data_IF_383287436770
#
_entry.id   IF_383287436770
#
_cell.length_a   1.000
_cell.length_b   1.000
_cell.length_c   1.000
_cell.angle_alpha   90.00
_cell.angle_beta   90.00
_cell.angle_gamma   90.00
#
_symmetry.space_group_name_H-M   'P 1'
#
loop_
_entity.id
_entity.type
_entity.pdbx_description
1 polymer ?
#
# COMPACT_ATOMS: atom_id res chain seq x y z
N UNK A 1 -18.83 3.04 -32.45
CA UNK A 1 -20.11 3.42 -31.68
C UNK A 1 -20.44 3.58 -32.41
N UNK A 2 -21.03 3.65 -33.91
CA UNK A 2 -22.07 4.40 -34.44
C UNK A 2 -23.55 3.56 -34.58
N UNK A 3 -23.63 2.03 -34.57
CA UNK A 3 -24.87 1.59 -34.05
C UNK A 3 -25.30 1.26 -32.48
N UNK A 4 -24.66 2.09 -31.42
CA UNK A 4 -24.82 1.55 -30.27
C UNK A 4 -26.12 2.55 -29.66
N UNK A 5 -27.32 1.89 -28.75
CA UNK A 5 -28.26 2.51 -28.14
C UNK A 5 -27.72 3.55 -26.88
N UNK A 6 -28.38 4.39 -26.66
CA UNK A 6 -28.03 5.44 -25.76
C UNK A 6 -27.91 4.23 -24.26
N UNK A 7 -28.78 3.00 -23.89
CA UNK A 7 -28.40 2.51 -22.81
C UNK A 7 -27.32 1.78 -22.81
N UNK A 8 -26.52 1.46 -23.54
CA UNK A 8 -25.53 1.01 -24.13
C UNK A 8 -23.97 1.62 -23.62
N UNK A 9 -24.45 3.09 -24.34
CA UNK A 9 -23.49 4.08 -24.04
C UNK A 9 -23.44 4.52 -22.65
N UNK A 10 -24.61 4.79 -21.82
CA UNK A 10 -24.44 5.09 -20.61
C UNK A 10 -23.76 3.77 -19.48
N UNK A 11 -23.97 2.66 -19.64
CA UNK A 11 -23.64 1.82 -19.42
C UNK A 11 -22.33 1.55 -19.38
N UNK A 12 -21.59 1.37 -20.41
CA UNK A 12 -20.55 1.42 -20.53
C UNK A 12 -19.57 2.43 -19.99
N UNK A 13 -20.07 3.71 -20.18
CA UNK A 13 -19.15 4.85 -19.64
C UNK A 13 -19.19 4.47 -18.07
N UNK A 14 -20.18 4.06 -17.45
CA UNK A 14 -20.18 4.00 -15.94
C UNK A 14 -19.15 2.64 -15.90
N UNK A 15 -19.34 1.55 -16.44
CA UNK A 15 -18.78 0.26 -16.77
C UNK A 15 -17.38 0.31 -16.41
N UNK A 16 -16.57 1.57 -17.15
CA UNK A 16 -15.28 1.87 -17.39
C UNK A 16 -15.22 2.33 -16.29
N UNK A 17 -15.88 3.86 -15.77
CA UNK A 17 -15.29 3.94 -14.68
C UNK A 17 -15.34 2.96 -13.42
N UNK A 18 -16.16 2.55 -13.19
CA UNK A 18 -16.73 1.30 -12.17
C UNK A 18 -14.91 0.28 -12.39
N UNK A 19 -14.46 -0.63 -13.42
CA UNK A 19 -13.05 -0.98 -13.56
C UNK A 19 -12.40 -0.16 -13.52
N UNK A 20 -11.86 1.14 -13.45
CA UNK A 20 -10.98 2.04 -13.29
C UNK A 20 -10.65 1.92 -11.10
N UNK A 21 -11.94 2.54 -11.36
CA UNK A 21 -12.30 1.98 -9.81
C UNK A 21 -12.01 1.33 -8.76
N UNK A 22 -12.28 -0.28 -9.52
CA UNK A 22 -12.30 -1.67 -9.18
C UNK A 22 -10.60 -1.53 -8.94
N UNK A 23 -9.99 -1.37 -9.95
CA UNK A 23 -8.50 -1.50 -10.39
C UNK A 23 -7.59 -0.67 -9.40
N UNK A 24 -8.04 0.71 -8.75
CA UNK A 24 -7.19 1.42 -8.23
C UNK A 24 -7.24 1.17 -6.96
N UNK A 25 -8.62 0.44 -6.59
CA UNK A 25 -9.07 -0.56 -4.91
C UNK A 25 -7.85 -1.70 -4.78
N UNK A 26 -7.48 -2.46 -5.62
CA UNK A 26 -6.71 -3.73 -6.00
C UNK A 26 -5.45 -3.25 -5.36
N UNK A 27 -4.73 -2.19 -6.72
CA UNK A 27 -3.29 -1.82 -6.41
C UNK A 27 -2.97 -0.80 -5.23
N UNK A 28 -4.11 -0.20 -4.62
CA UNK A 28 -4.02 0.51 -3.66
C UNK A 28 -4.04 -0.65 -2.25
N UNK A 29 -4.53 -1.49 -2.33
CA UNK A 29 -4.74 -2.88 -1.67
C UNK A 29 -3.61 -3.45 -1.22
N UNK A 30 -2.89 -4.14 -2.79
CA UNK A 30 -1.81 -5.02 -2.95
C UNK A 30 -0.39 -3.96 -2.39
N UNK A 31 -0.73 -2.83 -2.27
CA UNK A 31 0.57 -1.91 -1.97
C UNK A 31 0.46 -1.79 -0.66
N UNK A 32 -0.87 -1.66 0.16
CA UNK A 32 -0.74 -1.77 1.46
C UNK A 32 -0.37 -3.31 2.39
N UNK A 33 -0.72 -4.46 1.47
CA UNK A 33 0.03 -5.55 2.12
C UNK A 33 1.50 -5.31 1.83
N UNK A 34 2.14 -5.18 1.02
CA UNK A 34 3.39 -4.95 0.78
C UNK A 34 4.25 -4.21 1.80
N UNK A 35 3.51 -3.07 2.44
CA UNK A 35 3.86 -2.37 3.62
C UNK A 35 4.29 -3.14 4.83
N UNK A 36 2.88 -3.84 5.08
CA UNK A 36 2.69 -5.05 6.50
C UNK A 36 3.65 -5.76 6.34
N UNK A 37 3.74 -6.57 5.37
CA UNK A 37 4.89 -7.57 5.17
C UNK A 37 6.40 -6.52 5.41
N UNK A 38 6.43 -5.53 5.47
CA UNK A 38 8.07 -4.78 5.47
C UNK A 38 7.51 -4.44 6.61
N UNK A 39 6.69 -4.49 7.15
CA UNK A 39 6.74 -3.51 8.93
C UNK A 39 7.11 -4.93 9.89
N UNK A 40 6.25 -6.20 9.05
CA UNK A 40 6.91 -7.17 9.84
C UNK A 40 8.19 -7.50 9.91
N UNK A 41 9.11 -7.70 9.09
CA UNK A 41 9.98 -7.56 9.15
C UNK A 41 10.66 -6.90 10.18
N UNK A 42 10.31 -5.41 10.30
CA UNK A 42 10.93 -4.45 10.96
C UNK A 42 10.60 -5.02 12.71
N UNK A 43 9.32 -5.37 12.72
CA UNK A 43 8.55 -5.76 14.09
C UNK A 43 9.75 -6.98 14.63
N UNK A 44 10.10 -8.22 14.02
CA UNK A 44 9.91 -9.78 14.06
C UNK A 44 11.53 -9.83 13.92
N UNK A 45 12.27 -9.64 12.76
CA UNK A 45 13.73 -9.08 12.60
C UNK A 45 14.49 -8.22 13.21
N UNK A 46 14.63 -7.27 12.65
CA UNK A 46 15.18 -6.25 12.56
C UNK A 46 15.81 -5.71 14.08
N UNK A 47 14.58 -5.11 14.74
CA UNK A 47 14.45 -4.42 16.09
C UNK A 47 14.83 -5.08 17.31
N UNK A 48 14.34 -6.80 17.08
CA UNK A 48 14.75 -7.44 17.99
C UNK A 48 16.45 -7.85 17.74
N UNK A 49 16.91 -8.31 17.06
CA UNK A 49 17.81 -8.09 16.59
C UNK A 49 19.08 -7.41 17.14
N UNK A 50 19.04 -5.91 16.97
CA UNK A 50 19.38 -4.82 17.83
C UNK A 50 19.03 -5.27 18.87
N UNK A 51 18.36 -5.15 19.64
CA UNK A 51 17.90 -4.73 20.96
C UNK A 51 18.61 -6.12 21.82
N UNK A 52 18.44 -7.11 21.03
CA UNK A 52 18.90 -8.78 22.43
C UNK A 52 20.40 -8.89 21.61
N UNK A 53 21.04 -8.36 20.99
CA UNK A 53 22.02 -8.44 20.39
C UNK A 53 22.67 -7.10 21.35
N UNK A 54 22.34 -5.85 21.78
CA UNK A 54 22.95 -5.30 22.63
C UNK A 54 22.78 -5.70 24.29
N UNK A 55 21.70 -6.35 24.59
CA UNK A 55 21.26 -7.26 25.68
C UNK A 55 22.50 -7.99 26.05
N UNK A 56 23.52 -9.34 24.87
CA UNK A 56 23.75 -9.99 24.99
C UNK A 56 25.85 -9.35 25.13
N UNK A 57 25.82 -8.03 24.82
CA UNK A 57 27.27 -7.23 24.77
C UNK A 57 27.11 -6.92 26.25
N UNK A 58 25.63 -6.19 26.90
CA UNK A 58 26.08 -6.15 28.07
C UNK A 58 26.43 -7.33 29.00
N UNK A 59 25.53 -8.22 29.05
CA UNK A 59 25.48 -9.05 29.40
C UNK A 59 26.94 -10.39 29.75
N UNK A 60 27.87 -9.83 28.25
CA UNK A 60 29.18 -10.27 28.20
C UNK A 60 30.25 -9.65 29.11
N UNK A 61 29.62 -8.68 29.24
CA UNK A 61 30.52 -7.68 29.77
C UNK A 61 30.51 -7.77 31.72
N UNK A 62 29.13 -7.91 31.94
CA UNK A 62 28.85 -7.57 33.04
C UNK A 62 30.07 -8.97 34.07
N UNK A 63 30.30 -9.80 33.74
CA UNK A 63 31.01 -10.96 33.94
C UNK A 63 32.69 -10.99 34.44
N UNK A 64 32.90 -10.28 32.82
CA UNK A 64 34.69 -9.14 32.90
C UNK A 64 34.82 -8.61 33.80
N UNK A 65 33.96 -7.49 33.99
CA UNK A 65 33.92 -6.30 35.07
C UNK A 65 34.12 -6.78 36.48
N UNK A 66 33.31 -8.07 36.90
CA UNK A 66 33.30 -8.79 38.18
C UNK A 66 34.78 -9.34 38.52
N UNK A 67 35.67 -9.97 37.51
CA UNK A 67 36.47 -10.78 37.29
C UNK A 67 37.63 -9.87 37.92
N UNK A 68 37.98 -8.58 36.52
CA UNK A 68 38.62 -7.63 36.85
C UNK A 68 38.70 -7.26 38.38
N UNK A 69 37.12 -7.06 38.79
CA UNK A 69 37.83 -6.30 40.21
C UNK A 69 38.05 -7.47 41.27
N UNK A 70 37.90 -8.88 40.84
CA UNK A 70 37.96 -9.69 41.78
C UNK A 70 39.23 -9.84 41.73
N UNK A 71 40.67 -9.43 40.57
CA UNK A 71 41.84 -10.24 40.11
C UNK A 71 42.38 -8.54 40.49
N UNK A 72 41.92 -7.26 40.13
CA UNK A 72 42.53 -5.77 40.41
C UNK A 72 42.60 -6.15 42.45
N UNK A 73 41.53 -5.68 42.86
CA UNK A 73 41.78 -5.43 44.61
C UNK A 73 41.37 -6.34 45.02
N UNK A 74 41.47 -8.16 44.84
CA UNK A 74 40.96 -9.07 46.18
C UNK A 74 42.65 -9.11 46.45
N UNK A 75 42.04 -9.03 47.87
CA UNK A 75 42.95 -9.21 49.17
C UNK A 75 43.65 -10.97 49.21
N UNK A 76 43.80 -11.15 48.41
CA UNK A 76 44.18 -12.64 48.27
C UNK A 76 43.62 -13.64 49.16
N UNK A 77 42.09 -13.73 49.16
CA UNK A 77 41.05 -14.23 49.61
C UNK A 77 40.46 -15.36 48.33
N UNK A 78 39.80 -16.41 49.26
CA UNK A 78 39.25 -17.66 48.40
C UNK A 78 37.63 -16.34 47.69
N UNK A 79 37.21 -16.90 46.83
CA UNK A 79 35.51 -17.08 46.41
C UNK A 79 34.86 -16.94 47.91
N UNK A 80 34.07 -15.87 48.35
CA UNK A 80 32.83 -16.04 48.88
C UNK A 80 32.06 -16.71 47.91
N UNK A 81 30.96 -17.48 48.51
CA UNK A 81 29.23 -18.06 48.22
C UNK A 81 28.67 -16.95 47.11
N UNK A 82 28.61 -16.01 47.94
CA UNK A 82 27.84 -14.60 47.57
C UNK A 82 28.44 -14.23 45.48
N UNK A 83 30.03 -14.37 45.92
CA UNK A 83 30.49 -13.85 44.38
C UNK A 83 30.25 -15.19 43.15
N UNK A 84 30.48 -16.63 43.88
CA UNK A 84 30.35 -17.79 42.89
C UNK A 84 28.88 -17.33 42.73
N UNK A 85 28.16 -17.04 43.17
CA UNK A 85 26.18 -17.23 42.79
C UNK A 85 26.04 -15.96 42.34
N UNK A 86 26.53 -14.72 42.14
CA UNK A 86 26.93 -13.88 41.40
C UNK A 86 27.60 -14.13 39.61
N UNK A 87 28.41 -14.72 39.70
CA UNK A 87 29.27 -15.54 38.48
C UNK A 87 28.07 -16.49 37.68
N UNK A 88 27.63 -17.12 38.82
CA UNK A 88 26.49 -18.27 38.27
C UNK A 88 25.17 -17.51 37.53
N UNK A 89 24.46 -16.16 38.23
CA UNK A 89 23.69 -15.41 37.68
C UNK A 89 24.28 -15.12 36.27
N UNK A 90 25.33 -14.16 35.77
CA UNK A 90 26.01 -13.23 35.03
C UNK A 90 25.72 -14.45 34.08
N UNK A 91 26.15 -15.87 34.02
CA UNK A 91 26.12 -16.72 32.55
C UNK A 91 24.59 -17.02 32.58
N UNK A 92 23.63 -17.33 33.58
CA UNK A 92 22.36 -17.45 33.20
C UNK A 92 21.59 -16.33 32.82
N UNK A 93 21.92 -14.75 32.95
CA UNK A 93 21.42 -14.01 32.66
C UNK A 93 21.95 -13.43 31.11
N UNK A 94 23.39 -13.96 30.82
CA UNK A 94 23.70 -13.88 29.45
C UNK A 94 23.01 -15.26 28.54
N UNK A 95 22.95 -16.38 28.91
CA UNK A 95 22.11 -17.36 28.21
C UNK A 95 20.98 -17.08 27.94
N UNK A 96 20.35 -16.21 28.67
CA UNK A 96 18.40 -15.77 28.47
C UNK A 96 18.81 -14.93 27.17
N UNK A 97 20.17 -14.03 27.18
CA UNK A 97 19.69 -12.94 26.09
C UNK A 97 20.29 -13.55 24.95
N UNK A 98 21.21 -14.41 25.08
CA UNK A 98 21.42 -15.56 24.10
C UNK A 98 20.48 -15.84 23.46
N UNK A 99 19.20 -17.32 23.76
CA UNK A 99 18.34 -17.85 23.39
C UNK A 99 16.99 -16.64 23.00
N UNK A 100 17.07 -15.21 23.67
CA UNK A 100 15.85 -14.22 22.76
C UNK A 100 16.72 -13.73 21.63
N UNK A 101 18.30 -13.85 21.39
CA UNK A 101 19.03 -13.61 20.23
C UNK A 101 18.52 -14.34 19.19
N UNK A 102 18.91 -15.54 19.49
CA UNK A 102 18.84 -16.45 18.23
C UNK A 102 17.09 -16.55 17.71
N UNK A 103 16.05 -16.17 18.04
CA UNK A 103 14.78 -16.06 18.11
C UNK A 103 14.55 -15.02 16.87
N UNK A 104 15.72 -13.92 16.66
CA UNK A 104 15.91 -13.09 15.89
C UNK A 104 16.40 -13.43 14.37
N UNK A 105 16.96 -14.10 14.53
CA UNK A 105 18.15 -14.75 13.62
C UNK A 105 17.07 -14.95 12.74
N UNK A 106 17.32 -14.16 11.38
CA UNK A 106 16.73 -14.70 10.07
C UNK A 106 17.97 -15.31 8.77
N UNK A 107 18.85 -14.17 9.12
CA UNK A 107 19.85 -14.43 7.84
C UNK A 107 21.06 -15.45 8.13
N UNK A 108 21.64 -16.52 6.99
CA UNK A 108 22.70 -16.92 7.50
C UNK A 108 23.93 -16.43 7.71
N UNK A 109 24.35 -15.29 7.11
CA UNK A 109 25.77 -14.33 7.91
C UNK A 109 25.11 -14.10 9.16
N UNK A 110 23.89 -13.94 10.35
CA UNK A 110 23.77 -13.55 11.15
C UNK A 110 23.74 -14.83 12.13
N UNK A 111 23.24 -16.10 11.78
CA UNK A 111 23.30 -16.95 12.06
C UNK A 111 24.97 -17.39 12.07
N UNK A 112 25.95 -17.74 11.13
CA UNK A 112 27.34 -17.80 11.47
C UNK A 112 28.36 -16.95 12.32
N UNK A 113 27.75 -15.84 12.11
CA UNK A 113 28.27 -14.85 12.91
C UNK A 113 28.36 -15.08 14.37
N UNK A 114 26.41 -15.22 14.82
CA UNK A 114 26.01 -15.99 16.69
C UNK A 114 26.88 -17.07 16.60
N UNK A 115 27.18 -18.12 15.92
CA UNK A 115 27.40 -19.50 16.43
C UNK A 115 29.20 -19.22 16.37
N UNK A 116 29.64 -18.43 15.66
CA UNK A 116 31.30 -18.39 16.03
C UNK A 116 31.55 -17.57 16.87
N UNK A 117 30.54 -16.34 17.83
CA UNK A 117 30.11 -16.12 19.23
C UNK A 117 30.39 -17.38 19.83
N UNK A 118 29.05 -17.56 19.99
CA UNK A 118 28.91 -18.93 21.01
C UNK A 118 30.03 -19.62 21.34
N UNK A 119 30.65 -19.98 20.39
CA UNK A 119 32.24 -21.01 20.16
C UNK A 119 33.07 -19.90 21.26
N UNK A 120 33.20 -18.84 21.06
CA UNK A 120 34.27 -17.71 21.94
C UNK A 120 33.57 -17.87 23.24
N UNK A 121 32.25 -17.60 23.91
CA UNK A 121 32.15 -17.79 24.79
C UNK A 121 32.32 -19.10 25.73
N UNK A 122 31.92 -20.18 24.74
CA UNK A 122 32.26 -21.51 25.29
C UNK A 122 33.77 -21.50 26.11
N UNK A 123 34.57 -21.03 24.80
CA UNK A 123 36.19 -21.00 25.37
C UNK A 123 36.42 -20.34 26.12
N UNK A 124 36.02 -19.03 26.63
CA UNK A 124 36.43 -17.86 27.67
C UNK A 124 35.64 -18.61 29.02
N UNK A 125 34.38 -18.98 29.03
CA UNK A 125 33.59 -19.75 30.22
C UNK A 125 34.89 -20.64 30.61
N UNK A 126 35.71 -22.11 30.33
CA UNK A 126 36.32 -22.79 30.41
C UNK A 126 37.58 -22.22 31.23
N UNK A 127 38.70 -20.75 30.12
CA UNK A 127 39.14 -20.49 30.72
C UNK A 127 39.25 -19.55 31.81
N UNK A 128 38.33 -18.55 32.23
CA UNK A 128 37.67 -18.04 33.32
C UNK A 128 37.55 -19.25 34.60
N UNK A 129 37.29 -20.56 34.41
CA UNK A 129 36.99 -21.48 35.29
C UNK A 129 38.16 -21.83 35.81
N UNK A 130 39.14 -21.64 35.18
CA UNK A 130 40.72 -21.99 35.35
C UNK A 130 41.29 -20.89 36.64
N UNK A 131 40.65 -19.67 35.79
CA UNK A 131 41.21 -18.31 36.55
C UNK A 131 40.93 -18.20 38.26
N UNK A 132 39.34 -19.20 37.81
CA UNK A 132 38.62 -19.34 39.06
C UNK A 132 39.09 -20.35 40.09
N UNK A 133 39.43 -21.18 39.49
CA UNK A 133 40.17 -22.20 39.92
C UNK A 133 41.53 -22.31 40.94
N UNK A 134 42.12 -21.64 40.39
CA UNK A 134 43.56 -20.48 40.53
C UNK A 134 43.76 -20.20 41.56
N UNK A 135 42.72 -19.26 41.63
CA UNK A 135 42.41 -18.19 42.45
C UNK A 135 41.57 -18.90 43.98
N UNK A 136 40.91 -20.05 43.87
CA UNK A 136 40.43 -20.35 45.13
C UNK A 136 41.28 -21.36 45.63
N UNK A 137 42.73 -21.86 44.80
CA UNK A 137 43.71 -22.59 45.09
C UNK A 137 44.81 -21.62 46.03
N UNK A 138 44.05 -20.21 46.21
CA UNK A 138 45.23 -19.47 46.72
C UNK A 138 46.78 -18.74 45.57
N UNK A 139 46.55 -19.44 44.12
CA UNK A 139 47.19 -18.75 43.68
C UNK A 139 47.40 -17.04 42.55
N UNK A 140 46.66 -16.46 43.13
CA UNK A 140 46.26 -15.35 42.75
C UNK A 140 47.27 -14.65 42.11
N UNK A 141 48.75 -14.44 41.71
CA UNK A 141 49.30 -14.15 41.24
C UNK A 141 49.22 -14.78 40.03
N UNK A 142 49.37 -15.90 39.64
CA UNK A 142 48.85 -17.01 38.31
C UNK A 142 47.69 -16.76 37.90
N UNK A 143 46.66 -16.69 38.26
CA UNK A 143 45.37 -16.69 37.95
C UNK A 143 44.94 -14.65 37.26
N UNK A 144 45.97 -14.04 38.19
CA UNK A 144 45.79 -12.44 37.71
C UNK A 144 46.67 -12.63 35.89
N UNK A 145 48.05 -13.23 36.19
CA UNK A 145 48.84 -13.34 34.89
C UNK A 145 47.80 -14.28 33.42
N UNK A 146 47.01 -15.22 34.16
CA UNK A 146 46.44 -16.17 32.75
C UNK A 146 45.37 -15.02 32.21
N UNK A 147 44.25 -14.56 33.70
CA UNK A 147 43.25 -13.27 33.14
C UNK A 147 43.64 -12.36 32.01
N UNK A 148 44.60 -11.74 32.11
CA UNK A 148 44.98 -10.80 31.66
C UNK A 148 46.53 -11.24 29.73
N UNK A 149 46.88 -12.45 30.14
CA UNK A 149 47.41 -12.77 28.71
C UNK A 149 46.23 -13.87 28.12
N UNK A 150 45.72 -14.75 28.55
CA UNK A 150 44.57 -16.17 27.58
C UNK A 150 43.35 -15.41 27.78
N UNK A 151 42.62 -14.99 29.05
CA UNK A 151 41.66 -14.72 29.24
C UNK A 151 40.90 -13.04 28.07
N UNK A 152 41.55 -12.11 28.78
CA UNK A 152 41.49 -10.91 28.09
C UNK A 152 41.37 -11.11 26.54
N UNK A 153 42.23 -11.33 25.80
CA UNK A 153 42.57 -11.61 24.49
C UNK A 153 40.88 -11.85 23.72
N UNK A 154 40.52 -13.41 24.24
CA UNK A 154 39.51 -13.79 23.88
C UNK A 154 38.01 -13.32 24.33
N UNK A 155 37.77 -12.25 25.52
CA UNK A 155 37.02 -11.66 25.67
C UNK A 155 37.23 -10.47 24.52
N UNK A 156 38.03 -10.08 24.39
CA UNK A 156 38.22 -8.81 23.71
C UNK A 156 37.77 -9.08 22.22
N UNK A 157 37.67 -10.30 21.51
CA UNK A 157 37.65 -10.95 20.62
C UNK A 157 36.02 -11.05 20.65
N UNK A 158 35.62 -11.51 21.43
CA UNK A 158 34.07 -11.74 21.61
C UNK A 158 33.35 -10.57 21.81
N UNK A 159 33.94 -9.23 22.46
CA UNK A 159 33.13 -8.31 22.16
C UNK A 159 33.28 -7.41 20.76
N UNK A 160 34.17 -7.58 20.41
CA UNK A 160 34.35 -7.43 19.03
C UNK A 160 33.35 -7.42 18.05
N UNK A 161 33.24 -8.94 18.25
CA UNK A 161 32.36 -9.58 17.23
C UNK A 161 31.12 -9.66 17.59
N UNK A 162 30.63 -9.00 19.31
CA UNK A 162 29.42 -8.30 18.95
C UNK A 162 28.82 -7.03 18.49
N UNK A 163 29.86 -6.24 18.91
CA UNK A 163 29.83 -4.84 18.25
C UNK A 163 29.67 -4.98 16.81
N UNK A 164 30.36 -5.80 15.89
CA UNK A 164 30.19 -6.10 14.39
C UNK A 164 28.65 -6.71 14.22
N UNK A 165 28.25 -7.59 14.80
CA UNK A 165 26.72 -7.99 14.84
C UNK A 165 26.16 -6.81 15.29
N UNK A 166 25.79 -5.95 16.27
CA UNK A 166 25.48 -4.71 16.64
C UNK A 166 24.99 -3.66 15.67
N UNK A 167 26.20 -3.81 14.68
CA UNK A 167 26.06 -2.47 13.98
C UNK A 167 25.69 -3.73 12.33
N UNK A 168 25.80 -4.73 12.16
CA UNK A 168 25.20 -5.67 11.15
C UNK A 168 23.42 -5.42 11.19
N UNK A 169 23.03 -5.93 12.03
CA UNK A 169 21.44 -5.84 12.86
C UNK A 169 20.91 -4.71 12.38
N UNK A 170 21.40 -3.58 12.79
CA UNK A 170 21.29 -1.90 13.39
C UNK A 170 21.39 -1.89 11.41
N UNK A 171 22.39 -2.23 10.69
CA UNK A 171 22.50 -1.67 8.80
C UNK A 171 20.85 -2.40 8.48
N UNK A 172 20.81 -3.81 8.91
CA UNK A 172 19.96 -4.31 8.40
C UNK A 172 18.44 -3.74 8.51
N UNK A 173 18.16 -2.98 10.25
CA UNK A 173 16.94 -2.65 10.53
C UNK A 173 16.74 -0.98 9.62
N UNK A 174 18.02 -0.66 9.29
CA UNK A 174 17.57 0.89 8.55
C UNK A 174 17.50 0.65 7.39
N UNK A 175 17.90 -0.44 6.61
CA UNK A 175 17.66 -0.94 5.03
C UNK A 175 15.91 -1.38 5.02
N UNK A 176 15.83 -1.92 6.02
CA UNK A 176 13.93 -2.81 5.97
C UNK A 176 13.70 -1.73 6.57
N UNK A 177 13.48 -0.10 7.40
CA UNK A 177 12.83 0.57 7.54
C UNK A 177 12.97 1.75 5.89
N UNK A 178 14.35 1.64 5.32
CA UNK A 178 14.23 2.52 4.16
C UNK A 178 13.17 1.63 2.85
N UNK A 179 13.21 0.21 3.32
CA UNK A 179 12.30 -0.33 2.16
C UNK A 179 10.62 0.04 2.27
N UNK A 180 10.38 0.01 3.89
CA UNK A 180 8.82 0.78 3.92
C UNK A 180 8.47 2.11 3.84
N UNK A 181 9.56 3.19 3.54
CA UNK A 181 9.66 4.73 3.12
C UNK A 181 9.51 4.76 1.96
N UNK A 182 10.30 3.61 0.88
CA UNK A 182 10.25 3.52 -0.58
C UNK A 182 8.65 2.84 -0.97
N UNK A 183 8.69 2.11 -0.20
CA UNK A 183 7.17 1.06 -0.92
C UNK A 183 5.75 2.06 -0.30
N UNK A 184 5.62 2.73 0.73
CA UNK A 184 4.98 3.67 0.89
C UNK A 184 5.05 5.30 0.02
N UNK A 185 6.36 5.88 -0.24
CA UNK A 185 6.26 6.71 -1.49
C UNK A 185 5.91 6.23 -2.56
N UNK A 186 6.03 4.96 -3.32
CA UNK A 186 5.69 3.82 -5.11
C UNK A 186 4.19 4.43 -4.74
N UNK A 187 3.72 3.64 -3.17
CA UNK A 187 2.05 3.62 -2.87
C UNK A 187 1.36 5.10 -3.64
N UNK A 188 1.65 6.28 -2.67
CA UNK A 188 1.63 7.65 -2.92
C UNK A 188 1.41 8.21 -4.16
N UNK A 189 2.69 7.43 -5.10
CA UNK A 189 2.68 8.19 -6.59
C UNK A 189 1.72 7.36 -7.12
N UNK A 190 1.45 6.28 -7.18
CA UNK A 190 0.70 4.97 -7.69
C UNK A 190 -1.19 5.48 -7.61
N UNK A 191 -0.90 5.98 -6.21
CA UNK A 191 -2.73 6.11 -6.04
C UNK A 191 -2.70 7.74 -6.76
N UNK A 192 -1.73 8.56 -6.62
CA UNK A 192 -1.95 9.94 -7.39
C UNK A 192 -2.44 9.58 -9.12
N UNK A 193 -1.44 8.42 -9.52
CA UNK A 193 -1.44 8.40 -10.99
C UNK A 193 -2.76 7.70 -11.41
N UNK A 194 -3.13 6.76 -10.82
CA UNK A 194 -4.59 6.04 -10.77
C UNK A 194 -5.50 6.87 -10.51
N UNK A 195 -5.34 8.15 -9.62
CA UNK A 195 -6.63 9.06 -9.91
C UNK A 195 -6.77 9.86 -10.65
N UNK A 196 -5.40 10.56 -11.20
CA UNK A 196 -5.24 11.22 -12.50
C UNK A 196 -5.85 10.44 -14.02
N UNK A 197 -5.74 9.65 -14.29
CA UNK A 197 -6.22 8.37 -14.88
C UNK A 197 -7.84 8.35 -14.90
N UNK A 198 -7.76 7.93 -13.56
CA UNK A 198 -9.41 7.92 -13.63
C UNK A 198 -10.36 9.25 -13.81
N UNK A 199 -9.42 10.27 -13.14
CA UNK A 199 -10.70 11.56 -13.89
C UNK A 199 -10.63 11.76 -15.20
N UNK A 200 -9.32 11.98 -16.09
CA UNK A 200 -9.32 12.13 -17.48
C UNK A 200 -9.90 11.06 -17.91
N UNK A 201 -10.52 9.79 -17.55
CA UNK A 201 -11.22 8.54 -17.85
C UNK A 201 -12.59 8.93 -17.77
N UNK A 202 -13.22 9.85 -16.23
CA UNK A 202 -14.57 10.02 -16.18
C UNK A 202 -14.64 11.70 -17.10
N UNK A 203 -14.08 12.38 -17.06
CA UNK A 203 -13.80 13.48 -18.15
C UNK A 203 -14.33 13.09 -19.44
N UNK A 204 -13.40 12.03 -19.85
CA UNK A 204 -13.82 11.65 -21.69
C UNK A 204 -15.10 11.34 -21.48
N UNK A 205 -15.50 10.29 -20.67
CA UNK A 205 -16.46 9.62 -20.82
C UNK A 205 -18.11 10.37 -21.09
N UNK A 206 -17.71 11.35 -20.15
CA UNK A 206 -18.89 12.54 -19.92
C UNK A 206 -18.92 13.69 -21.06
N UNK A 207 -18.25 13.80 -21.60
CA UNK A 207 -17.63 14.34 -22.58
C UNK A 207 -18.35 14.11 -24.00
N UNK A 208 -18.07 12.71 -23.90
CA UNK A 208 -18.92 11.95 -25.13
C UNK A 208 -20.28 11.80 -24.99
N UNK A 209 -20.73 11.41 -23.55
CA UNK A 209 -22.05 11.45 -23.16
C UNK A 209 -22.92 12.88 -23.66
N UNK A 210 -22.47 13.58 -22.98
CA UNK A 210 -22.40 14.72 -23.30
C UNK A 210 -23.19 15.11 -24.82
N UNK A 211 -21.65 15.19 -25.38
CA UNK A 211 -21.85 15.38 -26.75
C UNK A 211 -23.17 14.28 -27.51
N UNK A 212 -23.34 13.16 -27.11
CA UNK A 212 -24.14 12.33 -27.35
C UNK A 212 -25.58 12.25 -27.51
N UNK A 213 -25.77 13.12 -26.54
CA UNK A 213 -26.99 13.47 -25.65
C UNK A 213 -27.73 14.62 -26.17
N UNK A 214 -26.68 15.29 -26.08
CA UNK A 214 -27.15 17.20 -26.25
C UNK A 214 -26.80 17.85 -27.77
N UNK A 215 -26.40 17.00 -28.73
CA UNK A 215 -26.68 17.21 -30.07
C UNK A 215 -27.38 17.25 -30.45
N UNK A 216 -28.36 15.59 -30.78
CA UNK A 216 -29.56 15.49 -31.43
C UNK A 216 -30.60 16.48 -30.30
N UNK A 217 -30.47 16.33 -28.95
CA UNK A 217 -31.86 16.93 -28.23
C UNK A 217 -31.86 18.62 -28.42
N UNK A 218 -30.83 19.31 -29.10
CA UNK A 218 -30.93 20.62 -29.78
C UNK A 218 -31.48 20.69 -30.86
N UNK A 219 -31.14 19.53 -32.06
CA UNK A 219 -31.51 19.52 -32.96
C UNK A 219 -33.08 19.56 -33.04
N UNK A 220 -34.04 18.55 -32.16
CA UNK A 220 -35.08 18.51 -31.78
C UNK A 220 -36.08 19.48 -31.64
N UNK A 221 -35.29 20.47 -30.48
CA UNK A 221 -35.83 21.92 -30.09
C UNK A 221 -35.92 22.52 -30.83
N UNK A 222 -34.86 23.00 -31.78
CA UNK A 222 -34.90 23.81 -32.83
C UNK A 222 -35.88 23.48 -33.93
N UNK A 223 -36.16 22.45 -34.59
CA UNK A 223 -37.05 21.75 -35.44
C UNK A 223 -38.31 21.68 -34.57
N UNK A 224 -38.66 22.00 -33.39
CA UNK A 224 -39.98 22.46 -32.52
C UNK A 224 -40.22 23.49 -32.98
N UNK A 225 -39.29 24.71 -32.50
CA UNK A 225 -38.85 26.10 -32.75
C UNK A 225 -39.31 26.42 -34.02
N UNK A 226 -39.06 26.16 -35.04
CA UNK A 226 -39.92 26.11 -36.41
C UNK A 226 -40.78 25.97 -36.61
N UNK A 227 -41.58 24.72 -35.74
CA UNK A 227 -43.12 24.17 -36.18
C UNK A 227 -44.02 25.05 -35.44
N UNK A 228 -43.09 25.88 -34.56
CA UNK A 228 -44.32 26.76 -33.66
C UNK A 228 -44.32 28.09 -34.34
N UNK A 229 -43.82 28.29 -35.48
CA UNK A 229 -43.89 29.49 -36.39
C UNK A 229 -45.22 29.01 -37.68
N UNK A 230 -45.84 27.43 -37.25
CA UNK A 230 -46.68 26.76 -38.26
C UNK A 230 -46.23 26.54 -39.70
N UNK A 231 -44.78 26.28 -39.85
CA UNK A 231 -43.89 25.64 -40.85
C UNK A 231 -44.03 24.31 -40.38
N UNK A 232 -44.57 23.26 -41.13
CA UNK A 232 -44.65 22.04 -40.96
C UNK A 232 -44.28 21.37 -42.05
N UNK A 233 -43.71 21.77 -42.48
CA UNK A 233 -43.02 21.38 -44.22
C UNK A 233 -41.48 20.56 -43.50
N UNK A 234 -40.97 21.15 -42.65
CA UNK A 234 -39.41 20.53 -42.18
C UNK A 234 -39.28 19.08 -41.55
N UNK A 235 -38.83 18.32 -41.28
CA UNK A 235 -38.77 16.82 -40.91
C UNK A 235 -37.01 16.71 -40.51
N UNK A 236 -36.99 15.75 -39.05
CA UNK A 236 -36.71 15.80 -38.06
C UNK A 236 -36.04 14.53 -39.07
N UNK A 237 -34.51 15.18 -39.14
CA UNK A 237 -33.36 13.63 -39.40
C UNK A 237 -32.15 13.74 -38.10
N UNK A 238 -32.38 12.72 -37.36
CA UNK A 238 -30.50 12.41 -36.80
C UNK A 238 -30.01 11.19 -37.47
N UNK A 239 -30.37 11.13 -38.17
CA UNK A 239 -29.22 9.83 -38.86
C UNK A 239 -28.80 8.88 -38.02
N UNK A 240 -29.74 8.19 -37.16
CA UNK A 240 -29.33 7.22 -35.73
C UNK A 240 -30.02 6.42 -36.20
N UNK A 241 -29.67 5.29 -35.16
CA UNK A 241 -30.33 3.88 -35.09
C UNK A 241 -30.44 3.42 -33.84
N UNK A 242 -30.22 4.66 -33.11
CA UNK A 242 -30.53 4.33 -31.11
C UNK A 242 -32.29 4.46 -31.18
N UNK A 243 -32.61 4.81 -29.63
CA UNK A 243 -33.64 5.20 -28.86
C UNK A 243 -34.05 6.40 -29.92
N UNK A 244 -33.02 7.59 -30.35
CA UNK A 244 -33.25 8.93 -31.27
C UNK A 244 -34.00 8.76 -32.26
N UNK A 245 -33.94 7.34 -33.22
CA UNK A 245 -34.53 6.90 -34.66
C UNK A 245 -35.97 6.74 -34.00
N UNK A 246 -36.40 6.02 -32.82
CA UNK A 246 -38.14 6.17 -32.72
C UNK A 246 -38.48 7.29 -32.03
N UNK A 247 -37.37 8.44 -31.62
CA UNK A 247 -38.11 9.26 -31.44
C UNK A 247 -38.39 10.23 -33.14
N UNK A 248 -37.27 10.61 -33.65
CA UNK A 248 -37.21 10.92 -34.98
C UNK A 248 -38.51 10.61 -36.22
N UNK A 249 -38.69 8.97 -35.82
CA UNK A 249 -39.69 8.04 -36.64
C UNK A 249 -41.23 8.95 -36.11
N UNK A 250 -42.01 8.66 -34.43
CA UNK A 250 -42.55 9.66 -34.03
C UNK A 250 -42.76 10.85 -34.09
N UNK A 251 -42.47 11.39 -34.25
CA UNK A 251 -41.63 13.19 -34.95
C UNK A 251 -42.39 13.28 -36.00
N UNK A 252 -42.24 12.76 -36.97
CA UNK A 252 -42.52 12.39 -38.47
C UNK A 252 -43.73 12.36 -38.82
N UNK A 253 -43.96 11.28 -38.21
CA UNK A 253 -45.72 10.59 -38.58
C UNK A 253 -46.64 11.71 -37.60
N UNK A 254 -46.43 12.31 -36.28
CA UNK A 254 -46.95 13.23 -35.89
C UNK A 254 -47.27 14.86 -36.94
N UNK A 255 -46.16 14.94 -37.80
CA UNK A 255 -45.77 16.07 -38.26
C UNK A 255 -46.68 15.77 -39.39
N UNK A 256 -46.55 14.95 -39.91
CA UNK A 256 -47.49 14.03 -41.52
C UNK A 256 -49.13 14.19 -41.04
N UNK A 257 -49.49 13.79 -39.88
CA UNK A 257 -50.88 13.75 -39.57
C UNK A 257 -50.89 15.54 -39.25
N UNK A 258 -50.28 16.24 -38.16
CA UNK A 258 -50.95 17.40 -38.02
C UNK A 258 -51.03 18.02 -39.79
N UNK A 259 -50.02 18.13 -40.70
CA UNK A 259 -50.30 18.37 -42.29
C UNK A 259 -51.36 18.02 -43.04
N UNK A 260 -51.62 17.07 -42.61
CA UNK A 260 -53.50 16.30 -43.05
C UNK A 260 -54.29 16.85 -42.76
N UNK A 261 -54.59 17.14 -41.04
CA UNK A 261 -55.38 17.41 -40.58
C UNK A 261 -55.60 19.15 -41.21
N UNK A 262 -54.78 19.78 -41.22
CA UNK A 262 -54.27 21.31 -41.49
C UNK A 262 -54.88 21.25 -43.02
N UNK A 263 -54.03 20.60 -43.68
CA UNK A 263 -54.86 20.63 -45.19
C UNK A 263 -56.96 20.10 -45.48
N UNK A 264 -56.99 19.14 -44.16
CA UNK A 264 -58.22 18.62 -44.05
C UNK A 264 -59.25 20.01 -43.99
N UNK A 265 -58.78 20.53 -42.80
CA UNK A 265 -59.26 22.23 -42.11
C UNK A 265 -59.60 23.26 -43.22
N UNK A 266 -57.92 23.16 -44.08
CA UNK A 266 -58.57 24.52 -44.92
C UNK A 266 -59.71 23.71 -46.19
N UNK A 267 -59.40 22.72 -46.48
CA UNK A 267 -60.83 22.37 -47.49
C UNK A 267 -62.00 22.08 -47.01
N UNK A 268 -62.39 21.53 -46.13
CA UNK A 268 -63.57 22.21 -45.29
C UNK A 268 -63.82 24.00 -45.02
N UNK A 269 -63.39 24.64 -44.90
CA UNK A 269 -63.30 25.63 -45.16
C UNK A 269 -63.75 26.50 -46.39
N UNK A 270 -62.85 25.83 -47.55
CA UNK A 270 -63.10 26.38 -48.31
C UNK A 270 -64.59 25.39 -48.96
N UNK A 271 -64.66 24.62 -48.83
CA UNK A 271 -66.00 23.84 -48.81
C UNK A 271 -67.49 24.97 -48.65
N UNK A 272 -67.25 25.17 -47.53
CA UNK A 272 -68.18 25.98 -46.41
C UNK A 272 -68.23 27.56 -46.96
N UNK A 273 -66.75 27.73 -47.59
CA UNK A 273 -67.26 29.28 -47.95
C UNK A 273 -68.03 28.66 -49.67
N UNK A 274 -67.62 28.24 -50.62
CA UNK A 274 -68.29 27.88 -51.58
C UNK A 274 -69.69 27.76 -51.36
N UNK A 275 -70.02 27.18 -50.42
CA UNK A 275 -71.75 26.82 -50.14
C UNK A 275 -72.40 28.26 -49.46
N UNK A 276 -71.52 28.97 -48.77
CA UNK A 276 -71.89 30.27 -48.53
C UNK A 276 -72.03 31.34 -49.85
N UNK A 277 -71.19 31.41 -50.19
CA UNK A 277 -71.48 32.12 -51.66
C UNK A 277 -72.82 31.23 -52.86
N UNK A 278 -72.38 30.13 -53.09
CA UNK A 278 -74.03 29.32 -53.30
C UNK A 278 -75.11 29.99 -52.90
N UNK A 279 -75.31 29.53 -51.99
CA UNK A 279 -76.27 30.26 -51.00
C UNK A 279 -76.47 31.59 -51.53
N UNK A 280 -75.41 32.69 -50.93
CA UNK A 280 -75.54 33.70 -51.48
C UNK A 280 -76.18 34.49 -52.34
N UNK A 281 -75.73 33.92 -53.69
CA UNK A 281 -76.02 33.73 -54.99
C UNK A 281 -77.86 33.55 -55.13
N UNK A 282 -77.97 32.19 -55.03
CA UNK A 282 -79.33 31.91 -54.69
C UNK A 282 -80.37 32.94 -53.89
N UNK A 283 -79.94 33.61 -53.06
CA UNK A 283 -80.99 34.36 -52.28
C UNK A 283 -80.95 35.72 -52.60
N UNK A 284 -80.78 35.90 -54.01
CA UNK A 284 -81.03 37.25 -54.46
C UNK A 284 -82.39 37.16 -55.33
#
# INVERSE_FOLDING_TARGET
>A
MKNWTLRQRILASFAVIIAIMLLMVVVSYSRLLSIESSEEDVRLDALPGVYYSTLVRSAWGESYIRTLELIAEGQGRPLTKQERDQFQGFDENLQTQMDGYKKSIFTDDDRDSFAAFEKRREAYSRMLAEVHAKYDRGDYAGARAEFYSDVNPVWLAGRKQLNELIVANKQLADQATANIVNAVLAAKISMVLSLLVAVLAAAACGLLLMRSIMAPMQLIVRILDIMRTGDLSTRLNLSRKDEFNAVETGFNDMMTDLTTLVAQAQRSSVQVTTSVTEIAATSR
#
